data_IF_579900276469
#
_entry.id   IF_579900276469
#
_cell.length_a   1.000
_cell.length_b   1.000
_cell.length_c   1.000
_cell.angle_alpha   90.00
_cell.angle_beta   90.00
_cell.angle_gamma   90.00
#
_symmetry.space_group_name_H-M   'P 1'
#
loop_
_entity.id
_entity.type
_entity.pdbx_description
1 polymer ?
#
# COMPACT_ATOMS: atom_id res chain seq x y z
N UNK A 1 25.47 -88.17 -24.31
CA UNK A 1 25.63 -87.74 -25.34
C UNK A 1 26.41 -86.16 -25.45
N UNK A 2 27.10 -86.33 -26.17
CA UNK A 2 28.04 -85.22 -26.34
C UNK A 2 26.81 -83.78 -27.16
N UNK A 3 27.22 -83.03 -26.32
CA UNK A 3 26.14 -81.29 -26.65
C UNK A 3 26.31 -81.19 -28.42
N UNK A 4 27.94 -81.06 -28.37
CA UNK A 4 28.56 -80.24 -29.55
C UNK A 4 28.87 -81.41 -30.81
N UNK A 5 28.28 -81.69 -30.92
CA UNK A 5 28.25 -83.10 -32.00
C UNK A 5 26.38 -84.39 -32.07
N UNK A 6 26.17 -84.30 -32.67
CA UNK A 6 24.77 -85.53 -32.61
C UNK A 6 25.13 -86.76 -32.91
N UNK A 7 23.80 -87.63 -32.66
CA UNK A 7 24.55 -89.44 -32.66
C UNK A 7 24.85 -90.09 -33.80
N UNK A 8 24.65 -89.20 -34.97
CA UNK A 8 25.36 -89.40 -35.86
C UNK A 8 26.44 -88.83 -36.51
N UNK A 9 26.55 -87.84 -35.85
CA UNK A 9 28.05 -87.67 -36.62
C UNK A 9 29.08 -88.52 -34.91
N UNK A 10 28.78 -87.97 -34.24
CA UNK A 10 29.33 -89.15 -33.23
C UNK A 10 29.86 -90.59 -33.47
N UNK A 11 29.16 -91.38 -34.05
CA UNK A 11 29.44 -92.94 -34.57
C UNK A 11 30.12 -92.75 -35.65
N UNK A 12 30.36 -91.50 -36.57
CA UNK A 12 31.15 -91.38 -37.58
C UNK A 12 32.60 -90.85 -37.06
N UNK A 13 32.33 -90.22 -36.11
CA UNK A 13 34.26 -89.92 -35.50
C UNK A 13 34.55 -90.07 -34.21
N UNK A 14 33.43 -91.58 -34.35
CA UNK A 14 34.50 -92.57 -32.52
C UNK A 14 35.82 -92.71 -33.09
N UNK A 15 36.30 -93.23 -34.26
CA UNK A 15 38.08 -93.51 -34.21
C UNK A 15 38.75 -92.28 -34.44
N UNK A 16 38.52 -90.92 -34.39
CA UNK A 16 39.26 -89.84 -34.96
C UNK A 16 38.57 -88.91 -34.15
N UNK A 17 39.17 -89.23 -32.68
CA UNK A 17 39.60 -88.12 -31.61
C UNK A 17 39.86 -86.98 -31.30
N UNK A 18 40.89 -86.25 -32.32
CA UNK A 18 41.54 -85.24 -32.87
C UNK A 18 40.40 -84.27 -33.13
N UNK A 19 39.39 -85.06 -34.14
CA UNK A 19 38.38 -84.02 -34.88
C UNK A 19 37.20 -83.73 -33.86
N UNK A 20 37.22 -84.96 -33.14
CA UNK A 20 36.21 -84.88 -32.03
C UNK A 20 36.40 -83.55 -30.81
N UNK A 21 37.75 -83.58 -30.62
CA UNK A 21 38.20 -82.63 -29.78
C UNK A 21 37.95 -80.92 -30.60
N UNK A 22 38.49 -81.40 -31.68
CA UNK A 22 38.34 -79.82 -32.30
C UNK A 22 37.12 -79.17 -32.63
N UNK A 23 35.98 -80.26 -32.85
CA UNK A 23 34.64 -79.90 -32.23
C UNK A 23 34.13 -79.66 -31.48
N UNK A 24 34.22 -80.08 -30.26
CA UNK A 24 34.40 -79.30 -28.95
C UNK A 24 35.07 -78.31 -28.69
N UNK A 25 36.01 -77.81 -29.34
CA UNK A 25 36.98 -76.61 -28.88
C UNK A 25 36.65 -75.65 -29.46
N UNK A 26 35.64 -75.82 -30.90
CA UNK A 26 35.19 -74.86 -31.67
C UNK A 26 33.70 -74.29 -30.30
N UNK A 27 32.63 -75.24 -30.44
CA UNK A 27 31.80 -75.48 -29.95
C UNK A 27 31.67 -74.40 -28.52
N UNK A 28 33.17 -74.90 -27.65
CA UNK A 28 33.29 -74.28 -26.23
C UNK A 28 33.80 -72.47 -26.68
N UNK A 29 34.41 -72.40 -27.55
CA UNK A 29 35.12 -71.20 -27.89
C UNK A 29 33.75 -70.36 -28.91
N UNK A 30 32.69 -70.61 -29.43
CA UNK A 30 31.47 -69.98 -29.52
C UNK A 30 30.32 -70.16 -28.28
N UNK A 31 30.46 -70.54 -27.14
CA UNK A 31 29.90 -70.50 -26.26
C UNK A 31 30.38 -69.20 -25.06
N UNK A 32 31.95 -69.30 -25.53
CA UNK A 32 32.24 -68.08 -24.80
C UNK A 32 32.48 -66.62 -25.57
N UNK A 33 32.13 -66.33 -26.99
CA UNK A 33 32.01 -65.35 -27.49
C UNK A 33 30.60 -64.84 -27.33
N UNK A 34 29.74 -66.05 -27.23
CA UNK A 34 28.07 -65.66 -27.06
C UNK A 34 28.21 -65.28 -25.41
N UNK A 35 28.83 -65.70 -24.31
CA UNK A 35 28.79 -65.37 -22.96
C UNK A 35 28.97 -64.00 -23.01
N UNK A 36 30.57 -63.96 -23.70
CA UNK A 36 30.84 -61.94 -23.72
C UNK A 36 30.07 -61.48 -24.22
N UNK A 37 29.82 -61.35 -25.25
CA UNK A 37 28.63 -60.73 -26.47
C UNK A 37 27.40 -60.16 -25.23
N UNK A 38 26.92 -61.42 -24.62
CA UNK A 38 25.76 -61.27 -23.60
C UNK A 38 26.19 -60.19 -21.99
N UNK A 39 26.94 -60.41 -21.46
CA UNK A 39 27.97 -60.28 -20.61
C UNK A 39 28.07 -58.10 -20.95
N UNK A 40 28.69 -57.86 -22.14
CA UNK A 40 28.61 -56.94 -22.69
C UNK A 40 27.23 -55.77 -22.60
N UNK A 41 26.49 -56.46 -22.97
CA UNK A 41 25.07 -55.82 -23.42
C UNK A 41 24.75 -55.74 -21.98
N UNK A 42 24.76 -56.56 -21.28
CA UNK A 42 24.23 -56.50 -19.57
C UNK A 42 25.12 -55.51 -18.66
N UNK A 43 26.23 -55.13 -19.20
CA UNK A 43 27.24 -54.00 -18.94
C UNK A 43 26.58 -52.69 -19.86
N UNK A 44 26.37 -53.10 -20.80
CA UNK A 44 25.76 -51.60 -21.07
C UNK A 44 24.69 -51.15 -20.61
N UNK A 45 23.18 -52.24 -20.88
CA UNK A 45 22.07 -51.85 -20.16
C UNK A 45 22.51 -51.28 -18.72
N UNK A 46 23.10 -52.00 -17.97
CA UNK A 46 23.81 -51.29 -16.65
C UNK A 46 23.82 -49.80 -16.32
N UNK A 47 25.04 -49.64 -17.06
CA UNK A 47 25.71 -48.38 -17.02
C UNK A 47 24.54 -47.16 -18.01
N UNK A 48 23.49 -47.78 -18.85
CA UNK A 48 22.90 -46.77 -19.25
C UNK A 48 21.26 -46.86 -18.08
N UNK A 49 21.54 -47.48 -17.53
CA UNK A 49 20.22 -47.04 -16.33
C UNK A 49 20.40 -46.08 -15.41
N UNK A 50 21.80 -46.41 -15.14
CA UNK A 50 22.63 -45.61 -14.04
C UNK A 50 22.86 -44.49 -14.83
N UNK A 51 23.14 -44.22 -15.75
CA UNK A 51 23.35 -42.79 -16.45
C UNK A 51 21.92 -41.77 -16.74
N UNK A 52 20.97 -42.56 -16.93
CA UNK A 52 19.48 -42.55 -16.60
C UNK A 52 18.64 -41.86 -15.35
N UNK A 53 19.26 -42.98 -14.28
CA UNK A 53 18.84 -42.66 -13.04
C UNK A 53 19.48 -41.29 -12.22
N UNK A 54 21.10 -41.16 -12.88
CA UNK A 54 21.59 -39.95 -12.16
C UNK A 54 20.96 -38.44 -13.01
N UNK A 55 20.66 -38.95 -14.26
CA UNK A 55 20.43 -37.49 -15.12
C UNK A 55 18.87 -37.42 -14.57
N UNK A 56 17.54 -38.24 -14.09
CA UNK A 56 16.61 -37.90 -13.35
C UNK A 56 16.56 -37.59 -12.36
N UNK A 57 17.53 -37.95 -10.84
CA UNK A 57 17.59 -37.45 -9.79
C UNK A 57 18.00 -36.20 -10.19
N UNK A 58 19.08 -35.40 -10.94
CA UNK A 58 19.50 -34.16 -11.15
C UNK A 58 18.29 -33.32 -11.13
N UNK A 59 17.58 -34.03 -12.16
CA UNK A 59 16.82 -33.02 -12.79
C UNK A 59 15.43 -32.51 -11.90
N UNK A 60 14.94 -34.00 -10.77
CA UNK A 60 14.73 -33.97 -9.59
C UNK A 60 14.75 -32.84 -8.98
N UNK A 61 15.84 -32.65 -8.72
CA UNK A 61 16.60 -31.71 -7.43
C UNK A 61 16.68 -29.95 -8.26
N UNK A 62 16.74 -30.34 -9.25
CA UNK A 62 16.73 -28.84 -9.60
C UNK A 62 14.97 -28.28 -9.60
N UNK A 63 14.31 -29.09 -10.08
CA UNK A 63 13.00 -29.15 -10.13
C UNK A 63 12.39 -28.79 -8.55
N UNK A 64 12.73 -29.42 -7.63
CA UNK A 64 12.87 -29.47 -5.85
C UNK A 64 13.24 -27.96 -5.46
N UNK A 65 14.26 -27.43 -6.15
CA UNK A 65 14.97 -25.83 -5.93
C UNK A 65 13.88 -24.87 -6.31
N UNK A 66 13.69 -25.14 -7.52
CA UNK A 66 12.72 -24.17 -8.15
C UNK A 66 11.45 -23.70 -7.58
N UNK A 67 10.75 -25.20 -7.17
CA UNK A 67 9.47 -25.06 -6.05
C UNK A 67 9.57 -24.46 -5.38
N UNK A 68 10.52 -24.71 -4.42
CA UNK A 68 10.90 -23.74 -3.24
C UNK A 68 10.87 -22.64 -3.38
N UNK A 69 12.12 -22.19 -4.58
CA UNK A 69 12.04 -20.97 -4.67
C UNK A 69 10.93 -20.02 -5.00
N UNK A 70 10.29 -20.86 -5.94
CA UNK A 70 8.66 -20.38 -5.74
C UNK A 70 7.66 -20.26 -5.40
N UNK A 71 7.84 -21.01 -3.97
CA UNK A 71 7.22 -21.25 -2.81
C UNK A 71 7.29 -20.21 -2.07
N UNK A 72 8.65 -20.02 -1.81
CA UNK A 72 9.39 -18.49 -0.94
C UNK A 72 8.95 -17.19 -1.53
N UNK A 73 8.99 -17.06 -2.75
CA UNK A 73 8.59 -15.77 -3.64
C UNK A 73 7.21 -15.39 -3.54
N UNK A 74 6.41 -16.84 -3.56
CA UNK A 74 4.80 -16.71 -3.91
C UNK A 74 4.21 -16.05 -2.34
N UNK A 75 5.22 -16.60 -1.48
CA UNK A 75 4.89 -16.62 0.37
C UNK A 75 5.79 -15.00 0.43
N UNK A 76 6.74 -14.64 0.00
CA UNK A 76 7.12 -12.91 -0.04
C UNK A 76 5.58 -12.18 -0.51
N UNK A 77 4.98 -12.25 -1.79
CA UNK A 77 4.60 -11.44 -2.52
C UNK A 77 3.33 -11.44 -1.67
N UNK A 78 2.88 -12.72 -0.90
CA UNK A 78 1.15 -12.40 0.24
C UNK A 78 1.71 -11.79 0.98
N UNK A 79 2.99 -11.77 1.75
CA UNK A 79 3.08 -10.47 3.23
C UNK A 79 2.99 -9.47 2.37
N UNK A 80 3.84 -8.90 1.55
CA UNK A 80 3.63 -7.82 0.66
C UNK A 80 2.06 -7.04 0.46
N UNK A 81 1.18 -7.94 -0.01
CA UNK A 81 -0.25 -7.44 -0.70
C UNK A 81 -0.99 -7.30 0.83
N UNK A 82 -0.38 -7.98 1.71
CA UNK A 82 -1.07 -8.17 3.26
C UNK A 82 -0.66 -6.56 3.77
N UNK A 83 0.25 -5.89 3.75
CA UNK A 83 0.90 -5.17 4.60
C UNK A 83 0.69 -3.92 3.53
N UNK A 84 0.33 -4.39 2.00
CA UNK A 84 -0.11 -2.99 1.66
C UNK A 84 -1.87 -2.76 1.91
N UNK A 85 -2.30 -4.17 2.05
CA UNK A 85 -3.77 -3.72 1.93
C UNK A 85 -4.20 -2.87 3.49
N UNK A 86 -3.41 -3.38 4.32
CA UNK A 86 -3.16 -2.57 5.59
C UNK A 86 -3.02 -1.42 5.56
N UNK A 87 -2.01 -1.05 5.30
CA UNK A 87 -2.08 0.45 5.10
C UNK A 87 -3.02 1.33 4.19
N UNK A 88 -3.53 0.77 3.11
CA UNK A 88 -4.92 0.95 2.27
C UNK A 88 -5.55 1.61 3.93
N UNK A 89 -5.95 0.59 4.29
CA UNK A 89 -7.33 0.53 5.01
C UNK A 89 -6.83 1.33 6.09
N UNK A 90 -6.07 1.81 6.39
CA UNK A 90 -4.96 2.63 7.57
C UNK A 90 -5.67 4.10 6.99
N UNK A 91 -4.82 4.10 5.60
CA UNK A 91 -5.21 5.80 5.02
C UNK A 91 -6.21 6.13 4.77
N UNK A 92 -7.69 5.20 4.49
CA UNK A 92 -8.60 5.48 4.14
C UNK A 92 -9.15 5.59 5.57
N UNK A 93 -9.19 4.80 6.39
CA UNK A 93 -9.79 5.39 7.99
C UNK A 93 -8.97 7.13 8.54
N UNK A 94 -7.70 7.19 8.40
CA UNK A 94 -7.14 8.75 8.39
C UNK A 94 -7.53 9.79 7.41
N UNK A 95 -8.06 9.11 6.14
CA UNK A 95 -8.80 10.37 5.53
C UNK A 95 -10.19 10.56 5.83
N UNK A 96 -11.30 9.47 6.70
CA UNK A 96 -12.73 9.65 7.09
C UNK A 96 -12.22 10.95 8.37
N UNK A 97 -11.51 10.78 8.92
CA UNK A 97 -11.08 11.27 10.12
C UNK A 97 -10.74 13.21 9.78
N UNK A 98 -10.17 12.87 8.89
CA UNK A 98 -9.64 14.39 8.48
C UNK A 98 -10.94 15.24 7.44
N UNK A 99 -11.91 14.34 7.20
CA UNK A 99 -12.73 14.86 6.37
C UNK A 99 -13.56 15.14 6.98
N UNK A 100 -14.19 14.75 8.54
CA UNK A 100 -14.79 14.89 9.51
C UNK A 100 -14.44 16.16 10.43
N UNK A 101 -12.81 16.37 10.41
CA UNK A 101 -12.47 17.25 11.01
C UNK A 101 -12.21 18.49 10.00
N UNK A 102 -12.56 18.60 9.08
CA UNK A 102 -12.66 19.54 7.96
C UNK A 102 -13.98 20.41 7.96
N UNK A 103 -15.40 19.22 8.34
CA UNK A 103 -16.14 19.18 8.24
C UNK A 103 -16.69 20.31 9.28
N UNK A 104 -16.13 19.87 10.78
CA UNK A 104 -15.97 20.08 12.13
C UNK A 104 -15.94 21.80 11.94
N UNK A 105 -14.23 22.19 11.38
CA UNK A 105 -13.49 23.44 11.53
C UNK A 105 -14.90 24.21 10.37
N UNK A 106 -15.10 23.93 9.28
CA UNK A 106 -15.85 24.84 8.09
C UNK A 106 -17.00 25.12 8.96
N UNK A 107 -18.05 24.44 10.61
CA UNK A 107 -19.11 24.83 10.93
C UNK A 107 -18.34 26.16 11.82
N UNK A 108 -17.63 25.45 12.63
CA UNK A 108 -17.25 26.76 13.40
C UNK A 108 -16.32 27.77 12.95
N UNK A 109 -15.87 27.97 11.57
CA UNK A 109 -15.82 29.07 10.62
C UNK A 109 -17.20 30.17 10.06
N UNK A 110 -18.31 29.04 9.85
CA UNK A 110 -19.06 29.63 9.45
C UNK A 110 -20.09 30.09 11.07
N UNK A 111 -19.95 29.48 11.95
CA UNK A 111 -20.61 30.12 13.42
C UNK A 111 -19.78 31.56 14.06
N UNK A 112 -18.37 31.89 13.51
CA UNK A 112 -17.74 33.13 13.76
C UNK A 112 -18.23 33.83 13.02
N UNK A 113 -18.13 33.33 11.86
CA UNK A 113 -18.42 34.57 10.54
C UNK A 113 -19.99 35.08 11.14
N UNK A 114 -20.67 34.58 11.54
CA UNK A 114 -22.17 34.83 11.75
C UNK A 114 -22.05 35.99 13.34
N UNK A 115 -21.31 35.66 13.69
CA UNK A 115 -20.91 36.02 15.46
C UNK A 115 -20.38 37.53 14.90
N UNK A 116 -19.26 37.56 14.29
CA UNK A 116 -18.35 38.71 13.65
C UNK A 116 -19.47 39.70 13.35
N UNK A 117 -20.20 39.36 12.34
CA UNK A 117 -21.43 39.92 12.12
C UNK A 117 -21.95 41.13 12.76
N UNK A 118 -22.79 40.05 13.72
CA UNK A 118 -23.75 40.50 14.68
C UNK A 118 -22.85 41.77 15.54
N UNK A 119 -21.61 41.27 15.99
CA UNK A 119 -21.09 42.05 16.48
C UNK A 119 -21.04 43.63 15.68
N UNK A 120 -20.24 43.56 14.47
CA UNK A 120 -20.06 44.62 14.05
C UNK A 120 -21.12 45.49 13.45
N UNK A 121 -22.39 44.85 13.24
CA UNK A 121 -23.70 45.64 13.45
C UNK A 121 -24.09 45.81 15.00
N UNK A 122 -23.93 45.67 15.95
CA UNK A 122 -24.31 46.34 16.98
C UNK A 122 -23.24 47.42 17.02
N UNK A 123 -22.00 46.85 16.59
CA UNK A 123 -21.00 48.21 16.60
C UNK A 123 -21.64 49.82 16.47
N UNK A 124 -21.96 49.41 14.84
CA UNK A 124 -22.43 50.35 14.14
C UNK A 124 -24.06 51.04 14.36
N UNK A 125 -24.52 50.23 15.21
CA UNK A 125 -25.26 50.87 15.58
C UNK A 125 -25.30 51.37 16.97
N UNK A 126 -24.40 51.24 18.36
CA UNK A 126 -23.80 51.94 19.24
C UNK A 126 -23.02 53.18 18.25
N UNK A 127 -22.66 53.38 17.86
CA UNK A 127 -21.47 54.68 17.13
C UNK A 127 -22.92 55.46 16.73
N UNK A 128 -23.64 54.87 16.18
CA UNK A 128 -24.84 55.91 15.90
C UNK A 128 -25.72 56.22 16.67
N UNK A 129 -25.91 55.80 18.20
CA UNK A 129 -26.78 56.29 18.96
C UNK A 129 -25.85 57.27 19.83
N UNK A 130 -24.18 56.67 19.95
CA UNK A 130 -23.75 57.58 20.65
C UNK A 130 -23.45 59.26 19.50
N UNK A 131 -23.53 59.12 18.06
CA UNK A 131 -23.49 60.45 17.74
C UNK A 131 -25.03 61.38 17.72
N UNK A 132 -26.10 60.24 17.50
CA UNK A 132 -27.15 60.71 17.82
C UNK A 132 -27.22 61.77 19.35
N UNK A 133 -26.76 61.00 20.30
CA UNK A 133 -26.87 61.71 21.77
C UNK A 133 -26.17 62.56 21.79
N UNK A 134 -24.55 62.60 21.11
CA UNK A 134 -23.63 64.16 21.25
C UNK A 134 -24.22 65.08 19.96
N UNK A 135 -25.20 64.72 19.08
CA UNK A 135 -25.91 65.95 18.46
C UNK A 135 -27.19 66.83 19.15
N UNK A 136 -27.63 65.86 20.08
CA UNK A 136 -28.79 66.42 21.30
C UNK A 136 -27.92 67.19 22.23
N UNK A 137 -26.51 66.92 22.57
CA UNK A 137 -26.09 67.57 23.66
C UNK A 137 -25.62 68.74 22.91
N UNK A 138 -25.16 69.18 22.26
CA UNK A 138 -24.49 69.95 21.10
C UNK A 138 -26.09 71.08 20.52
N UNK A 139 -26.89 70.63 20.46
CA UNK A 139 -28.07 71.20 20.16
C UNK A 139 -28.56 71.97 22.07
N UNK A 140 -28.67 71.07 22.87
CA UNK A 140 -28.68 71.84 24.27
C UNK A 140 -27.72 72.64 24.71
N UNK A 141 -26.36 72.22 24.79
CA UNK A 141 -25.40 73.68 24.91
C UNK A 141 -25.77 74.91 24.06
N UNK A 142 -26.23 74.86 22.79
CA UNK A 142 -26.82 75.95 21.68
C UNK A 142 -27.64 76.76 22.14
N UNK A 143 -28.68 76.08 22.97
CA UNK A 143 -30.08 76.20 23.46
C UNK A 143 -29.96 77.35 24.57
N UNK A 144 -28.68 76.54 25.68
CA UNK A 144 -28.29 77.46 26.66
C UNK A 144 -27.55 78.67 26.39
N UNK A 145 -26.75 78.59 25.27
CA UNK A 145 -25.67 79.63 24.78
C UNK A 145 -26.92 80.73 24.81
N UNK A 146 -27.48 80.66 23.68
CA UNK A 146 -28.65 81.24 23.06
C UNK A 146 -29.83 82.01 24.52
N UNK A 147 -30.06 81.31 25.71
CA UNK A 147 -30.78 81.66 26.67
C UNK A 147 -29.51 82.94 27.42
N UNK A 148 -28.47 82.30 27.52
CA UNK A 148 -27.51 83.21 28.50
C UNK A 148 -27.35 84.34 27.77
N UNK A 149 -26.68 84.41 26.53
CA UNK A 149 -26.75 85.57 25.43
C UNK A 149 -28.01 86.42 25.42
N UNK A 150 -29.23 86.34 25.70
CA UNK A 150 -30.77 87.00 25.63
C UNK A 150 -30.48 87.61 26.97
N UNK A 151 -30.58 86.81 28.14
CA UNK A 151 -30.47 87.21 29.28
C UNK A 151 -29.38 88.37 29.62
N UNK A 152 -28.48 88.07 28.93
CA UNK A 152 -27.31 89.67 29.11
C UNK A 152 -27.69 90.34 28.13
N UNK A 153 -27.59 90.80 27.31
CA UNK A 153 -28.64 91.70 26.38
C UNK A 153 -30.12 92.32 27.15
N UNK A 154 -30.82 91.57 28.03
CA UNK A 154 -31.82 92.63 28.53
C UNK A 154 -31.80 92.74 30.14
N UNK A 155 -30.39 92.50 30.73
CA UNK A 155 -29.57 92.93 31.89
C UNK A 155 -29.77 94.60 31.92
N UNK A 156 -28.84 95.02 30.72
CA UNK A 156 -28.83 96.54 30.62
C UNK A 156 -30.33 97.00 30.51
N UNK A 157 -31.04 96.77 29.60
CA UNK A 157 -32.07 97.32 29.70
C UNK A 157 -33.29 97.12 30.79
N UNK A 158 -33.12 96.49 31.47
CA UNK A 158 -33.69 96.43 32.76
C UNK A 158 -33.09 97.05 33.96
N UNK A 159 -31.92 97.21 33.71
CA UNK A 159 -31.20 98.41 34.42
C UNK A 159 -31.64 99.80 34.19
N UNK A 160 -31.86 100.25 33.00
CA UNK A 160 -32.16 101.45 32.44
C UNK A 160 -33.89 101.30 33.24
N UNK A 161 -34.48 100.17 33.10
CA UNK A 161 -36.09 100.89 33.46
C UNK A 161 -36.21 100.96 34.98
N UNK A 162 -35.19 99.89 35.81
CA UNK A 162 -35.18 100.08 37.42
C UNK A 162 -34.87 101.32 37.53
N UNK A 163 -34.05 102.33 36.78
CA UNK A 163 -33.47 103.86 36.92
C UNK A 163 -34.83 104.69 36.66
N UNK A 164 -35.86 104.41 35.86
CA UNK A 164 -36.39 104.94 35.33
C UNK A 164 -37.86 104.93 36.57
N UNK A 165 -37.93 104.26 37.25
CA UNK A 165 -39.49 103.71 38.11
C UNK A 165 -38.86 103.70 39.99
N UNK A 166 -38.20 105.19 39.93
CA UNK A 166 -37.75 105.22 40.93
C UNK A 166 -38.99 106.62 41.13
N UNK A 167 -40.14 105.97 41.99
CA UNK A 167 -41.17 107.44 42.23
C UNK A 167 -40.61 108.81 42.59
N UNK A 168 -40.97 109.50 42.54
CA UNK A 168 -40.77 110.92 43.24
C UNK A 168 -41.06 110.98 44.51
#
# INVERSE_FOLDING_TARGET
MPLFVSDKEYSLLRNDAALLADKADAFIRDLYKELDTVRAHANVASITAEQKYLSLSSDLLKLQSHNSQLQNSLRRRLSELANVQEQNSRIYVQCIRKDGEIERLTKELSELHKSKRQLVELAQQKDSEIENQNQILLKKDLRAQQKNLKIREMKPMMFWQGIWNIPS
#
